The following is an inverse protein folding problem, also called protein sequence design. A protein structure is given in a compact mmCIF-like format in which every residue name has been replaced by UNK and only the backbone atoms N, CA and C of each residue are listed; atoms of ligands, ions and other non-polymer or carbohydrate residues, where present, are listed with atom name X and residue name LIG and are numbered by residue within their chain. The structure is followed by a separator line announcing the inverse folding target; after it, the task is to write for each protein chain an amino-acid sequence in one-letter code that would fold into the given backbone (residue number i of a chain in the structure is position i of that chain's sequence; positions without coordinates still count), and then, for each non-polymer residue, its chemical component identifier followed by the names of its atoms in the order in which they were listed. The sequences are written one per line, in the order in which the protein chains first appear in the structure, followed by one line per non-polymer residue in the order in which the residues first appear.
data_IF_327188205042
#
_entry.id   IF_327188205042
#
_cell.length_a   1.000
_cell.length_b   1.000
_cell.length_c   1.000
_cell.angle_alpha   90.00
_cell.angle_beta   90.00
_cell.angle_gamma   90.00
#
_symmetry.space_group_name_H-M   'P 1'
#
loop_
_entity.id
_entity.type
_entity.pdbx_description
1 polymer ?
#
# COMPACT_ATOMS: atom_id res chain seq x y z
N UNK A 1 5.35 -16.14 14.59
CA UNK A 1 6.82 -17.02 14.41
C UNK A 1 6.37 -17.87 15.55
N UNK A 2 5.42 -17.33 16.86
CA UNK A 2 5.59 -18.45 17.86
C UNK A 2 6.46 -19.26 18.50
N UNK A 3 7.52 -18.24 18.95
CA UNK A 3 9.08 -18.38 19.50
C UNK A 3 9.09 -17.89 20.72
N UNK A 4 8.75 -18.86 21.69
CA UNK A 4 8.66 -18.70 23.77
C UNK A 4 9.55 -17.79 24.20
N UNK A 5 11.23 -17.80 23.62
CA UNK A 5 12.24 -17.81 24.47
C UNK A 5 13.01 -16.59 23.42
N UNK A 6 13.81 -15.96 24.47
CA UNK A 6 14.75 -15.24 23.68
C UNK A 6 16.19 -15.67 23.55
N UNK A 7 15.87 -16.81 23.95
CA UNK A 7 17.12 -17.69 24.14
C UNK A 7 17.17 -17.99 22.35
N UNK A 8 16.36 -18.79 22.37
CA UNK A 8 16.08 -19.50 20.75
C UNK A 8 16.21 -18.30 19.55
N UNK A 9 15.60 -16.84 20.03
CA UNK A 9 15.23 -15.87 18.97
C UNK A 9 16.73 -15.55 19.19
N UNK A 10 17.43 -15.36 19.70
CA UNK A 10 19.45 -15.05 19.89
C UNK A 10 19.96 -15.42 18.75
N UNK A 11 20.19 -14.70 17.84
CA UNK A 11 21.14 -15.78 16.18
C UNK A 11 20.27 -15.96 15.43
N UNK A 12 19.30 -16.49 15.13
CA UNK A 12 17.83 -16.85 14.48
C UNK A 12 17.51 -16.26 12.98
N UNK A 13 18.30 -14.96 13.46
CA UNK A 13 18.13 -14.04 12.38
C UNK A 13 16.70 -14.36 11.69
N UNK A 14 15.94 -14.30 12.42
CA UNK A 14 14.29 -13.93 12.12
C UNK A 14 13.97 -12.58 11.62
N UNK A 15 14.64 -12.39 10.00
CA UNK A 15 14.28 -10.99 9.60
C UNK A 15 14.18 -11.41 7.99
N UNK A 16 13.89 -10.54 7.39
CA UNK A 16 14.05 -10.75 6.04
C UNK A 16 15.25 -9.26 5.05
N UNK A 17 16.04 -9.01 5.14
CA UNK A 17 16.57 -8.15 4.07
C UNK A 17 16.26 -8.17 2.78
N UNK A 18 15.96 -6.92 2.36
CA UNK A 18 15.31 -6.12 1.22
C UNK A 18 16.36 -4.37 0.57
N UNK A 19 16.70 -4.73 0.06
CA UNK A 19 17.91 -3.59 -0.68
C UNK A 19 19.03 -3.95 -0.15
N UNK A 20 19.42 -4.76 0.34
CA UNK A 20 21.17 -5.01 1.12
C UNK A 20 21.98 -5.96 0.15
N UNK A 21 22.98 -6.09 -0.80
CA UNK A 21 23.81 -6.54 -0.80
C UNK A 21 24.29 -8.00 -0.50
N UNK A 22 24.29 -8.83 -1.02
CA UNK A 22 24.56 -10.16 -0.62
C UNK A 22 25.65 -11.09 0.77
N UNK A 23 27.04 -9.63 -0.20
CA UNK A 23 28.23 -9.78 0.60
C UNK A 23 28.38 -9.18 2.00
N UNK A 24 27.46 -7.98 2.11
CA UNK A 24 27.50 -7.12 3.43
C UNK A 24 26.50 -8.21 4.14
N UNK A 25 25.62 -8.71 3.97
CA UNK A 25 24.78 -9.83 4.96
C UNK A 25 25.82 -11.17 5.25
N UNK A 26 25.85 -11.43 4.11
CA UNK A 26 27.52 -12.77 4.88
C UNK A 26 28.64 -12.37 5.28
N UNK A 27 28.52 -11.11 5.61
CA UNK A 27 30.35 -10.56 6.24
C UNK A 27 29.71 -10.42 7.91
N UNK A 28 28.47 -9.66 8.01
CA UNK A 28 28.24 -9.32 9.25
C UNK A 28 27.11 -9.77 9.66
N UNK A 29 26.17 -10.49 9.07
CA UNK A 29 25.14 -11.01 9.38
C UNK A 29 24.72 -12.35 9.39
N UNK A 30 25.97 -13.16 8.70
CA UNK A 30 26.08 -14.76 8.82
C UNK A 30 25.52 -15.03 7.89
N UNK A 31 24.45 -14.26 6.73
CA UNK A 31 23.79 -14.70 5.77
C UNK A 31 23.81 -14.17 4.59
N UNK A 32 23.57 -15.10 3.48
CA UNK A 32 23.22 -14.08 1.79
C UNK A 32 21.90 -13.78 1.61
N UNK A 33 21.09 -14.41 2.35
CA UNK A 33 19.46 -13.94 2.06
C UNK A 33 19.05 -12.85 2.42
N UNK A 34 18.84 -12.45 0.51
CA UNK A 34 18.39 -11.18 0.90
C UNK A 34 17.20 -11.26 -1.13
N UNK A 35 16.18 -10.79 -0.28
CA UNK A 35 14.96 -11.46 -1.71
C UNK A 35 15.10 -10.51 -3.13
N UNK A 36 15.82 -8.88 -2.39
CA UNK A 36 16.47 -7.77 -3.74
C UNK A 36 17.88 -7.23 -3.13
N UNK A 37 18.44 -7.72 -3.77
CA UNK A 37 19.89 -7.24 -3.03
C UNK A 37 20.06 -5.35 -3.49
N UNK A 38 20.91 -5.00 -2.86
CA UNK A 38 20.96 -3.21 -2.75
C UNK A 38 21.99 -3.07 -2.32
N UNK A 39 22.38 -1.92 -1.44
CA UNK A 39 23.04 -1.05 -0.61
C UNK A 39 24.49 -1.77 -0.38
N UNK A 40 25.64 -1.27 -0.42
CA UNK A 40 26.94 -1.88 0.46
C UNK A 40 27.68 -1.16 1.70
N UNK A 41 28.60 -1.52 2.15
CA UNK A 41 28.93 -0.81 3.33
C UNK A 41 29.26 0.63 2.80
N UNK A 42 29.58 0.99 2.02
CA UNK A 42 30.08 2.50 1.22
C UNK A 42 28.70 3.34 1.39
N UNK A 43 27.70 2.92 0.93
CA UNK A 43 26.49 3.53 0.81
C UNK A 43 26.02 3.99 2.48
N UNK A 44 25.64 2.84 3.62
CA UNK A 44 25.60 2.88 4.41
C UNK A 44 26.21 3.98 5.44
N UNK A 45 27.62 3.95 5.14
CA UNK A 45 28.99 4.96 5.85
C UNK A 45 28.17 6.45 5.36
N UNK A 46 28.22 6.67 4.41
CA UNK A 46 27.73 7.38 3.26
C UNK A 46 26.99 8.59 4.27
N UNK A 47 25.54 7.83 4.19
CA UNK A 47 24.24 8.37 4.45
C UNK A 47 24.46 8.46 5.99
N UNK A 48 25.11 7.83 6.93
CA UNK A 48 25.51 8.03 8.58
C UNK A 48 26.37 9.26 8.47
N UNK A 49 27.28 9.25 7.84
CA UNK A 49 28.01 10.51 7.88
C UNK A 49 27.50 12.07 7.38
N UNK A 50 26.38 11.98 6.39
CA UNK A 50 25.54 13.07 6.21
C UNK A 50 24.39 13.04 7.39
N UNK A 51 24.22 11.88 8.11
CA UNK A 51 23.17 11.84 9.32
C UNK A 51 24.24 13.01 10.55
N UNK A 52 25.28 12.61 10.46
CA UNK A 52 25.94 12.68 11.74
C UNK A 52 26.47 14.48 11.01
N UNK A 53 26.68 14.70 10.28
CA UNK A 53 27.49 16.43 9.71
C UNK A 53 26.56 17.36 9.82
N UNK A 54 24.79 17.02 9.47
CA UNK A 54 24.12 17.69 9.88
C UNK A 54 23.51 17.82 11.54
N UNK A 55 23.77 16.67 12.16
CA UNK A 55 23.83 16.75 13.83
C UNK A 55 24.54 17.67 14.58
N UNK A 56 25.75 17.58 13.39
CA UNK A 56 26.89 18.44 14.15
C UNK A 56 27.20 20.21 13.65
N UNK A 57 26.57 20.34 12.43
CA UNK A 57 25.98 21.76 11.71
C UNK A 57 26.15 22.56 12.93
N UNK A 58 27.35 23.19 12.67
CA UNK A 58 27.24 25.03 13.58
C UNK A 58 26.32 25.86 13.38
N UNK A 59 25.17 26.25 14.05
CA UNK A 59 24.28 27.11 13.93
C UNK A 59 22.68 27.12 14.13
N UNK A 60 22.52 25.52 15.11
CA UNK A 60 21.28 25.31 15.51
C UNK A 60 21.24 25.58 16.49
N UNK A 61 20.40 26.59 17.07
CA UNK A 61 19.95 26.68 18.55
C UNK A 61 20.42 25.78 19.51
N UNK A 62 20.82 25.94 20.65
CA UNK A 62 20.66 24.39 21.81
C UNK A 62 19.60 24.83 21.96
N UNK A 63 18.42 23.57 21.61
CA UNK A 63 16.79 23.35 22.02
C UNK A 63 16.21 23.06 20.47
N UNK A 64 16.43 23.87 19.31
CA UNK A 64 15.83 23.31 18.43
C UNK A 64 15.03 21.83 18.12
N UNK A 65 14.02 21.68 17.62
CA UNK A 65 13.24 20.85 17.30
C UNK A 65 13.79 19.95 16.29
N UNK A 66 13.75 18.56 16.63
CA UNK A 66 14.07 17.40 15.45
C UNK A 66 13.66 17.93 14.25
N UNK A 67 13.76 18.17 13.13
CA UNK A 67 12.42 18.11 11.64
C UNK A 67 12.06 17.11 12.20
N UNK A 68 10.26 16.88 11.44
CA UNK A 68 9.55 16.09 10.96
C UNK A 68 9.37 15.61 9.89
N UNK A 69 10.22 14.63 9.05
CA UNK A 69 10.38 14.44 8.37
C UNK A 69 9.37 13.67 7.54
N UNK A 70 7.86 13.28 8.37
CA UNK A 70 6.81 13.00 7.90
C UNK A 70 7.31 11.54 7.29
N UNK A 71 7.89 10.58 7.78
CA UNK A 71 7.44 9.29 7.77
C UNK A 71 6.73 8.79 8.10
N UNK A 72 5.91 8.61 9.14
CA UNK A 72 4.30 7.90 9.55
C UNK A 72 3.41 8.96 9.04
N UNK A 73 3.53 10.04 8.42
CA UNK A 73 2.30 10.88 8.05
C UNK A 73 2.79 11.88 7.18
N UNK A 74 1.65 12.08 6.11
CA UNK A 74 2.26 13.10 5.04
C UNK A 74 2.68 14.54 5.62
N UNK A 75 4.09 15.16 5.21
CA UNK A 75 4.02 16.51 5.51
C UNK A 75 4.10 16.81 3.87
N UNK A 76 3.98 18.45 3.88
CA UNK A 76 4.34 18.83 2.53
C UNK A 76 5.84 19.31 1.91
N UNK A 77 6.76 19.30 3.06
CA UNK A 77 7.93 19.18 2.59
C UNK A 77 8.86 18.04 2.84
N UNK A 78 8.00 17.11 4.08
CA UNK A 78 8.44 16.07 4.11
C UNK A 78 8.58 14.57 3.36
N UNK A 79 8.94 13.50 3.55
CA UNK A 79 9.00 12.26 2.45
C UNK A 79 7.45 11.96 2.04
N UNK A 80 7.63 11.40 0.72
CA UNK A 80 6.69 11.28 -0.30
C UNK A 80 5.94 10.20 0.21
N UNK A 81 4.50 10.37 -0.37
CA UNK A 81 3.86 9.78 -0.04
C UNK A 81 2.87 8.94 -1.43
N UNK A 82 2.58 8.36 -1.41
CA UNK A 82 1.94 7.56 -2.41
C UNK A 82 0.52 8.41 -2.41
N UNK A 83 -0.14 8.20 -1.19
CA UNK A 83 -1.24 9.02 -1.10
C UNK A 83 -0.89 10.42 -0.61
N UNK A 84 -1.38 11.33 -0.77
CA UNK A 84 -1.29 12.37 -0.90
C UNK A 84 -2.28 13.38 -1.13
N UNK A 85 -2.35 14.78 -0.39
CA UNK A 85 -3.46 15.38 -0.88
C UNK A 85 -4.17 15.63 -2.22
N UNK A 86 -3.46 15.71 -3.17
CA UNK A 86 -3.50 15.98 -4.58
C UNK A 86 -4.11 14.51 -5.18
N UNK A 87 -3.50 13.60 -4.76
CA UNK A 87 -3.76 12.35 -5.42
C UNK A 87 -5.28 11.74 -5.02
N UNK A 88 -5.52 12.34 -3.47
CA UNK A 88 -6.65 11.96 -2.91
C UNK A 88 -7.80 12.95 -3.78
N UNK A 89 -7.83 13.86 -3.37
CA UNK A 89 -8.74 14.67 -4.23
C UNK A 89 -9.17 14.72 -5.69
N UNK A 90 -8.23 14.73 -6.08
CA UNK A 90 -8.49 13.51 -7.79
C UNK A 90 -9.28 12.68 -7.76
N UNK A 91 -8.80 11.73 -6.92
CA UNK A 91 -9.96 10.41 -7.38
C UNK A 91 -10.98 10.53 -6.09
N UNK A 92 -11.38 11.28 -5.54
CA UNK A 92 -12.19 11.46 -5.23
C UNK A 92 -13.46 12.09 -6.20
N UNK A 93 -12.76 13.37 -7.19
CA UNK A 93 -13.55 14.22 -7.95
C UNK A 93 -13.88 13.29 -9.09
N UNK A 94 -12.75 12.42 -9.59
CA UNK A 94 -13.29 11.71 -10.62
C UNK A 94 -14.18 10.58 -10.71
N UNK A 95 -14.39 10.09 -9.07
CA UNK A 95 -15.60 8.68 -8.83
C UNK A 95 -16.95 9.70 -8.92
N UNK A 96 -16.86 11.10 -8.21
CA UNK A 96 -17.87 11.87 -7.70
C UNK A 96 -18.35 12.07 -8.77
N UNK A 97 -17.85 12.66 -9.89
CA UNK A 97 -18.34 13.56 -11.26
C UNK A 97 -18.61 11.92 -12.28
N UNK A 98 -18.10 10.79 -11.93
CA UNK A 98 -18.04 9.81 -13.18
C UNK A 98 -17.28 9.72 -14.39
N UNK A 99 -16.18 10.81 -14.15
CA UNK A 99 -14.80 11.27 -15.30
C UNK A 99 -14.00 10.51 -15.33
N UNK A 100 -14.01 9.79 -16.20
CA UNK A 100 -13.01 9.02 -16.93
C UNK A 100 -11.29 9.41 -17.22
N UNK A 101 -11.61 11.06 -17.70
CA UNK A 101 -10.91 11.97 -17.88
C UNK A 101 -10.20 12.33 -16.35
N UNK A 102 -10.72 12.94 -16.00
CA UNK A 102 -10.47 13.29 -13.85
C UNK A 102 -9.33 12.04 -13.48
N UNK A 103 -9.95 11.01 -13.76
CA UNK A 103 -9.49 9.59 -13.44
C UNK A 103 -8.00 9.26 -14.10
N UNK A 104 -8.33 9.72 -15.38
CA UNK A 104 -6.59 9.68 -15.80
C UNK A 104 -5.58 10.74 -15.50
N UNK A 105 -6.31 11.89 -15.31
CA UNK A 105 -5.50 12.90 -13.81
C UNK A 105 -4.46 12.19 -12.86
N UNK A 106 -5.68 11.50 -12.24
CA UNK A 106 -5.29 11.18 -11.10
C UNK A 106 -4.32 10.05 -11.28
N UNK A 107 -4.20 9.22 -12.13
CA UNK A 107 -3.45 8.12 -12.44
C UNK A 107 -2.02 8.68 -13.20
N UNK A 108 -2.24 9.44 -14.25
CA UNK A 108 -0.96 10.29 -14.35
C UNK A 108 -0.06 10.68 -13.15
N UNK A 109 -0.68 11.25 -11.81
CA UNK A 109 -0.11 11.49 -10.62
C UNK A 109 0.62 9.88 -10.46
N UNK A 110 0.01 9.04 -10.12
CA UNK A 110 0.16 8.09 -9.73
C UNK A 110 1.37 7.35 -10.51
N UNK A 111 1.20 7.28 -11.61
CA UNK A 111 2.42 6.66 -12.44
C UNK A 111 3.37 7.70 -13.04
N UNK A 112 3.52 8.81 -12.65
CA UNK A 112 4.91 9.41 -12.84
C UNK A 112 5.30 10.34 -12.11
N UNK A 113 6.07 9.61 -11.14
CA UNK A 113 6.52 9.92 -9.62
C UNK A 113 8.02 10.61 -10.08
N UNK A 114 8.59 11.09 -9.40
CA UNK A 114 9.80 11.79 -9.81
C UNK A 114 10.61 11.14 -9.31
N UNK A 115 10.28 10.13 -8.14
CA UNK A 115 11.07 9.16 -7.80
C UNK A 115 10.69 7.66 -7.73
N UNK A 116 10.83 6.44 -7.84
CA UNK A 116 10.29 5.53 -7.56
C UNK A 116 9.70 5.41 -5.87
N UNK A 117 8.92 4.77 -5.55
CA UNK A 117 7.79 4.58 -4.54
C UNK A 117 8.15 3.03 -3.94
N UNK A 118 7.60 2.14 -5.02
CA UNK A 118 7.42 1.08 -4.90
C UNK A 118 8.40 0.09 -5.67
N UNK A 119 8.71 -1.03 -5.60
CA UNK A 119 9.79 -1.47 -6.38
C UNK A 119 8.69 -1.96 -8.01
N UNK A 120 7.29 -2.20 -8.06
CA UNK A 120 7.05 -2.34 -9.65
C UNK A 120 7.37 -0.69 -10.21
N UNK A 121 7.47 0.52 -9.88
CA UNK A 121 7.72 1.59 -10.24
C UNK A 121 9.31 1.70 -11.13
N UNK A 122 10.29 0.43 -10.83
CA UNK A 122 11.33 -0.01 -11.53
C UNK A 122 11.02 -0.53 -12.63
N UNK A 123 9.82 -1.46 -13.11
CA UNK A 123 9.24 -1.92 -14.45
C UNK A 123 9.07 -0.90 -14.76
N UNK A 124 9.24 -1.72 -16.54
CA UNK A 124 8.64 -0.90 -17.55
C UNK A 124 8.10 -2.13 -18.32
N UNK A 125 6.71 -1.77 -19.28
CA UNK A 125 5.98 -2.85 -20.22
C UNK A 125 6.58 -2.91 -21.32
N UNK A 126 7.17 -4.01 -21.74
CA UNK A 126 7.57 -3.75 -23.36
C UNK A 126 5.95 -3.48 -24.40
N UNK A 127 5.84 -3.04 -25.12
CA UNK A 127 5.21 -2.63 -26.08
C UNK A 127 4.77 -3.76 -27.08
N UNK A 128 3.57 -4.19 -27.41
CA UNK A 128 2.71 -5.08 -28.46
C UNK A 128 1.00 -4.80 -28.57
N UNK A 129 1.43 -3.37 -29.02
CA UNK A 129 -0.23 -2.84 -29.18
C UNK A 129 -1.04 -3.78 -29.69
N UNK A 130 -2.65 -4.05 -29.81
CA UNK A 130 -3.33 -4.53 -30.35
C UNK A 130 -4.78 -3.20 -30.90
N UNK A 131 -5.83 -3.48 -31.25
CA UNK A 131 -6.76 -2.82 -30.94
C UNK A 131 -7.83 -3.21 -30.03
N UNK A 132 -8.11 -2.18 -29.19
CA UNK A 132 -8.91 -2.04 -28.25
C UNK A 132 -10.09 -3.59 -28.26
N UNK A 133 -10.82 -3.10 -29.53
CA UNK A 133 -11.84 -4.26 -29.20
C UNK A 133 -11.52 -5.72 -29.35
N UNK A 134 -10.53 -5.64 -29.37
CA UNK A 134 -9.82 -7.34 -29.07
C UNK A 134 -9.15 -7.64 -27.39
N UNK A 135 -9.50 -6.79 -26.87
CA UNK A 135 -9.11 -6.38 -25.14
C UNK A 135 -10.65 -7.19 -24.60
N UNK A 136 -10.59 -7.82 -23.56
CA UNK A 136 -11.80 -8.30 -22.64
C UNK A 136 -12.57 -7.20 -22.69
N UNK A 137 -13.73 -7.38 -22.37
CA UNK A 137 -15.03 -6.07 -21.99
C UNK A 137 -14.56 -5.61 -20.28
N UNK A 138 -15.07 -4.51 -19.88
CA UNK A 138 -14.88 -4.08 -18.92
C UNK A 138 -16.09 -4.60 -17.98
N UNK A 139 -17.39 -5.50 -17.83
CA UNK A 139 -17.88 -6.15 -17.56
C UNK A 139 -17.54 -7.62 -17.04
N UNK A 140 -16.22 -8.35 -17.78
CA UNK A 140 -15.68 -9.21 -17.19
C UNK A 140 -14.26 -8.89 -16.37
N UNK A 141 -13.73 -7.62 -16.87
CA UNK A 141 -12.18 -7.39 -16.19
C UNK A 141 -12.95 -7.37 -15.09
N UNK A 142 -13.89 -6.34 -14.43
CA UNK A 142 -14.82 -6.42 -13.28
C UNK A 142 -14.51 -7.12 -12.37
N UNK A 143 -15.06 -8.05 -12.92
CA UNK A 143 -15.03 -9.59 -11.60
C UNK A 143 -13.98 -10.35 -11.66
N UNK A 144 -12.67 -9.41 -11.97
CA UNK A 144 -11.50 -10.26 -11.17
C UNK A 144 -11.04 -9.14 -10.31
N UNK A 145 -11.80 -8.56 -9.48
CA UNK A 145 -11.71 -6.86 -8.48
C UNK A 145 -12.84 -7.72 -7.40
N UNK A 146 -11.93 -7.74 -6.36
CA UNK A 146 -12.50 -7.95 -5.06
C UNK A 146 -12.60 -6.78 -4.20
N UNK A 147 -13.15 -6.16 -3.12
CA UNK A 147 -12.90 -5.09 -2.32
C UNK A 147 -11.99 -6.09 -1.11
N UNK A 148 -10.99 -5.45 -0.37
CA UNK A 148 -10.31 -6.01 0.62
C UNK A 148 -11.23 -6.60 1.67
N UNK A 149 -10.97 -7.03 3.02
CA UNK A 149 -11.42 -7.49 4.13
C UNK A 149 -10.90 -6.12 5.03
N UNK A 150 -11.85 -5.75 5.36
CA UNK A 150 -12.73 -4.40 6.03
C UNK A 150 -13.11 -4.89 7.56
N UNK A 151 -12.78 -4.64 8.63
CA UNK A 151 -13.78 -5.40 9.36
C UNK A 151 -14.53 -4.21 9.99
N UNK A 152 -16.58 -5.01 10.01
CA UNK A 152 -17.17 -4.34 10.86
C UNK A 152 -16.44 -4.10 12.13
N UNK A 153 -16.73 -2.13 11.99
CA UNK A 153 -15.88 -2.07 13.72
C UNK A 153 -14.68 -1.68 13.41
N UNK A 154 -13.90 -1.44 12.30
CA UNK A 154 -12.83 -0.70 11.88
C UNK A 154 -13.21 0.49 10.82
N UNK A 155 -14.26 -0.15 10.27
CA UNK A 155 -15.14 0.91 8.94
C UNK A 155 -16.35 1.14 9.85
N UNK A 156 -17.36 2.00 9.60
CA UNK A 156 -18.90 2.22 9.73
C UNK A 156 -19.75 1.26 9.24
N UNK A 157 -20.78 1.23 9.75
CA UNK A 157 -21.64 0.31 8.97
C UNK A 157 -21.89 0.58 7.60
N UNK A 158 -22.20 1.45 7.01
CA UNK A 158 -22.58 2.64 6.37
C UNK A 158 -21.25 2.32 5.27
N UNK A 159 -20.62 2.22 5.08
CA UNK A 159 -19.21 2.13 4.66
C UNK A 159 -18.81 0.87 4.56
N UNK A 160 -19.55 -0.49 5.07
CA UNK A 160 -19.10 -1.33 4.79
C UNK A 160 -20.47 -1.92 3.67
N UNK A 161 -21.82 -1.65 4.21
CA UNK A 161 -23.00 -1.81 3.01
C UNK A 161 -22.35 -1.18 1.80
N UNK A 162 -22.41 -0.25 1.55
CA UNK A 162 -21.78 0.66 0.24
C UNK A 162 -20.97 0.00 -0.06
N UNK A 163 -19.77 -0.81 0.35
CA UNK A 163 -18.70 -1.90 -0.13
C UNK A 163 -19.84 -3.17 -1.21
N UNK A 164 -20.15 -3.51 -0.41
CA UNK A 164 -20.81 -4.73 -0.36
C UNK A 164 -22.28 -4.81 -1.58
N UNK A 165 -22.67 -3.17 -1.77
CA UNK A 165 -23.43 -2.90 -2.69
C UNK A 165 -23.14 -2.58 -4.05
N UNK A 166 -21.75 -1.85 -4.07
CA UNK A 166 -21.18 -2.02 -5.15
C UNK A 166 -20.72 -2.82 -6.19
N UNK A 167 -19.92 -3.84 -5.10
CA UNK A 167 -19.87 -5.09 -5.27
C UNK A 167 -20.84 -6.09 -5.68
N UNK A 168 -21.60 -6.03 -5.32
CA UNK A 168 -22.92 -6.79 -5.89
C UNK A 168 -23.92 -6.32 -6.73
N UNK A 169 -23.83 -5.25 -7.23
CA UNK A 169 -24.15 -4.49 -8.58
C UNK A 169 -23.68 -4.77 -9.48
N UNK A 170 -21.57 -4.98 -9.39
CA UNK A 170 -20.85 -5.34 -10.31
C UNK A 170 -21.23 -6.84 -10.22
N UNK A 171 -22.10 -7.75 -10.10
CA UNK A 171 -21.33 -9.01 -9.97
C UNK A 171 -20.31 -9.80 -9.62
N UNK A 172 -19.37 -9.01 -8.93
CA UNK A 172 -18.53 -8.92 -7.97
C UNK A 172 -18.07 -9.43 -6.83
N UNK A 173 -17.73 -9.56 -5.58
CA UNK A 173 -17.63 -9.95 -4.40
C UNK A 173 -17.12 -9.41 -3.87
N UNK A 174 -17.67 -8.31 -2.14
CA UNK A 174 -17.12 -7.98 -1.09
C UNK A 174 -16.49 -9.11 -0.04
N UNK A 175 -16.18 -8.65 0.90
CA UNK A 175 -15.66 -9.21 2.11
C UNK A 175 -15.66 -9.03 3.47
N UNK A 176 -16.69 -9.63 4.77
CA UNK A 176 -17.02 -9.26 5.81
C UNK A 176 -15.78 -8.71 6.62
N UNK A 177 -14.59 -9.29 6.44
CA UNK A 177 -13.50 -8.98 7.51
C UNK A 177 -14.10 -9.81 8.73
N UNK A 178 -12.28 -9.24 9.09
CA UNK A 178 -12.73 -10.24 10.74
C UNK A 178 -13.88 -10.22 11.67
N UNK A 179 -14.58 -8.92 11.61
CA UNK A 179 -15.52 -8.40 12.08
C UNK A 179 -17.02 -8.88 12.45
N UNK A 180 -17.17 -10.23 11.12
CA UNK A 180 -18.50 -10.76 11.18
C UNK A 180 -18.93 -9.80 10.03
N UNK A 181 -20.60 -10.12 10.10
CA UNK A 181 -21.60 -9.48 9.57
C UNK A 181 -23.33 -9.86 10.05
N UNK A 182 -23.70 -8.55 10.02
CA UNK A 182 -25.01 -8.45 10.57
C UNK A 182 -26.04 -9.38 10.23
N UNK A 183 -26.87 -10.16 10.91
CA UNK A 183 -27.86 -11.34 10.24
C UNK A 183 -28.59 -10.78 9.01
N UNK A 184 -28.97 -9.42 9.93
CA UNK A 184 -30.06 -8.45 8.80
C UNK A 184 -29.49 -8.24 7.40
N UNK A 185 -28.24 -8.26 6.70
CA UNK A 185 -27.89 -8.08 5.60
C UNK A 185 -28.12 -9.42 4.38
N UNK A 186 -28.20 -10.73 5.14
CA UNK A 186 -28.55 -12.07 4.60
C UNK A 186 -29.76 -11.62 3.92
N UNK A 187 -30.56 -11.07 4.19
CA UNK A 187 -31.59 -11.01 3.55
C UNK A 187 -32.16 -9.86 2.96
N UNK A 188 -31.34 -8.62 3.63
CA UNK A 188 -31.41 -7.35 3.34
C UNK A 188 -30.95 -7.03 1.80
N UNK A 189 -31.98 -5.95 1.19
CA UNK A 189 -31.76 -5.34 0.09
C UNK A 189 -32.06 -4.11 -0.28
N UNK A 190 -31.21 -3.23 -1.17
CA UNK A 190 -31.11 -1.94 -1.20
C UNK A 190 -31.41 -1.68 -2.81
N UNK A 191 -32.27 -1.50 -3.35
CA UNK A 191 -32.73 -1.07 -4.83
C UNK A 191 -32.89 -2.26 -5.37
N UNK A 192 -32.96 -3.36 -4.92
CA UNK A 192 -32.90 -4.84 -5.33
C UNK A 192 -31.45 -5.19 -5.54
N UNK A 193 -30.37 -4.73 -4.67
CA UNK A 193 -29.18 -5.39 -4.66
C UNK A 193 -29.31 -5.73 -3.17
N UNK A 194 -28.19 -6.98 -3.24
CA UNK A 194 -27.66 -7.55 -1.50
C UNK A 194 -27.07 -6.68 -0.66
N UNK A 195 -27.38 -6.73 -0.03
CA UNK A 195 -26.03 -6.24 1.40
C UNK A 195 -25.55 -6.91 1.86
N UNK A 196 -25.81 -8.76 1.54
CA UNK A 196 -25.19 -9.41 1.72
C UNK A 196 -23.31 -9.42 1.14
N UNK A 197 -22.51 -9.58 2.22
CA UNK A 197 -20.74 -9.76 1.68
C UNK A 197 -21.07 -11.34 1.27
N UNK A 198 -20.42 -11.14 -0.26
CA UNK A 198 -20.04 -12.67 -0.79
C UNK A 198 -18.96 -13.75 -0.07
N UNK A 199 -18.23 -13.33 0.79
CA UNK A 199 -17.00 -13.56 1.35
C UNK A 199 -17.35 -13.11 2.41
N UNK A 200 -17.05 -14.72 3.54
CA UNK A 200 -17.53 -14.35 4.69
C UNK A 200 -15.86 -14.59 5.28
N UNK A 201 -15.13 -13.94 6.20
CA UNK A 201 -13.57 -14.37 6.78
C UNK A 201 -13.91 -15.40 7.93
N UNK A 202 -12.87 -16.15 7.68
CA UNK A 202 -12.79 -17.01 9.32
C UNK A 202 -11.14 -16.78 9.75
N UNK A 203 -11.25 -15.84 10.46
CA UNK A 203 -9.54 -15.32 11.68
C UNK A 203 -9.60 -15.78 13.01
N UNK A 204 -8.12 -15.53 13.11
CA UNK A 204 -8.01 -16.54 14.75
C UNK A 204 -7.96 -15.75 15.49
#
# INVERSE_FOLDING_TARGET
MGISTIRSYRGAKIFEAVGVSAELLKSYFGTSASSIGGIRLEEIARDYTMFHDAGFASGEEAGALLPHIGQFSYRKDGERHAWNPETISKLQLATRLGSYAKFKEFTALVDKKERPIFLRDFFRFKRNPIPLEQVEPVDDIVKHFVTGAISFGAISKEAHEALALAMNQLGTRSNTGEGGEDAARFHGVYDGISLCSKTKQVAS
#
